data_IF_330133601195
#
_entry.id   IF_330133601195
#
_cell.length_a   1.000
_cell.length_b   1.000
_cell.length_c   1.000
_cell.angle_alpha   90.00
_cell.angle_beta   90.00
_cell.angle_gamma   90.00
#
_symmetry.space_group_name_H-M   'P 1'
#
loop_
_entity.id
_entity.type
_entity.pdbx_description
1 polymer ?
#
# COMPACT_ATOMS: atom_id res chain seq x y z
N UNK A 1 -21.93 45.31 -7.92
CA UNK A 1 -20.91 44.51 -7.63
C UNK A 1 -20.90 42.81 -7.74
N UNK A 2 -21.57 42.52 -8.42
CA UNK A 2 -21.90 40.66 -8.39
C UNK A 2 -20.85 40.25 -9.29
N UNK A 3 -19.74 41.35 -10.25
CA UNK A 3 -19.21 40.28 -11.70
C UNK A 3 -17.98 39.69 -10.70
N UNK A 4 -17.23 40.49 -9.56
CA UNK A 4 -15.85 39.59 -9.16
C UNK A 4 -16.35 38.30 -8.33
N UNK A 5 -17.96 38.33 -7.82
CA UNK A 5 -17.60 36.80 -7.29
C UNK A 5 -18.10 35.94 -8.22
N UNK A 6 -18.84 36.08 -8.80
CA UNK A 6 -18.99 34.81 -10.18
C UNK A 6 -17.98 34.71 -11.15
N UNK A 7 -16.69 35.64 -11.03
CA UNK A 7 -15.48 35.23 -11.78
C UNK A 7 -14.44 34.52 -10.74
N UNK A 8 -14.34 34.92 -9.59
CA UNK A 8 -13.71 34.22 -8.35
C UNK A 8 -14.44 32.45 -8.54
N UNK A 9 -15.66 32.33 -8.64
CA UNK A 9 -16.53 31.24 -8.40
C UNK A 9 -16.00 30.38 -9.95
N UNK A 10 -16.02 30.89 -10.99
CA UNK A 10 -15.56 29.89 -12.10
C UNK A 10 -14.12 29.76 -12.03
N UNK A 11 -13.44 30.48 -11.62
CA UNK A 11 -12.20 30.25 -11.34
C UNK A 11 -11.24 28.86 -10.50
N UNK A 12 -12.27 29.12 -8.79
CA UNK A 12 -12.30 27.79 -8.46
C UNK A 12 -12.87 26.91 -9.21
N UNK A 13 -13.31 26.91 -10.02
CA UNK A 13 -14.42 25.76 -10.48
C UNK A 13 -13.37 25.10 -11.43
N UNK A 14 -13.20 26.00 -12.52
CA UNK A 14 -11.34 25.46 -13.25
C UNK A 14 -10.27 24.86 -12.63
N UNK A 15 -10.13 25.73 -11.75
CA UNK A 15 -9.20 25.06 -10.97
C UNK A 15 -9.44 23.54 -10.34
N UNK A 16 -10.98 23.35 -9.51
CA UNK A 16 -11.18 21.79 -9.52
C UNK A 16 -10.87 21.19 -10.74
N UNK A 17 -11.64 21.88 -11.36
CA UNK A 17 -11.55 20.76 -12.46
C UNK A 17 -10.60 20.33 -13.22
N UNK A 18 -9.13 21.20 -13.33
CA UNK A 18 -8.13 20.97 -13.40
C UNK A 18 -7.37 19.85 -12.39
N UNK A 19 -7.44 20.26 -11.64
CA UNK A 19 -6.96 19.24 -10.25
C UNK A 19 -7.57 17.88 -10.40
N UNK A 20 -9.02 17.88 -10.56
CA UNK A 20 -9.74 16.25 -10.41
C UNK A 20 -9.20 16.04 -12.13
N UNK A 21 -8.78 16.11 -12.94
CA UNK A 21 -8.67 15.89 -14.49
C UNK A 21 -7.10 14.84 -14.36
N UNK A 22 -6.53 15.44 -13.06
CA UNK A 22 -5.32 14.62 -12.73
C UNK A 22 -5.30 13.55 -12.44
N UNK A 23 -6.26 13.22 -11.60
CA UNK A 23 -6.57 11.94 -10.58
C UNK A 23 -7.32 11.43 -11.07
N UNK A 24 -7.69 9.74 -10.96
CA UNK A 24 -8.45 9.26 -10.76
C UNK A 24 -9.24 8.92 -9.20
N UNK A 25 -9.02 9.14 -8.75
CA UNK A 25 -9.04 9.29 -7.30
C UNK A 25 -8.20 10.23 -6.47
N UNK A 26 -9.29 11.14 -5.44
CA UNK A 26 -9.09 12.47 -4.90
C UNK A 26 -9.96 12.18 -3.44
N UNK A 27 -9.13 12.29 -2.12
CA UNK A 27 -9.55 11.80 -0.93
C UNK A 27 -8.87 13.43 -0.60
N UNK A 28 -9.77 14.53 0.24
CA UNK A 28 -9.50 15.58 1.34
C UNK A 28 -9.92 15.58 2.55
N UNK A 29 -9.65 15.01 3.54
CA UNK A 29 -9.89 14.82 4.91
C UNK A 29 -9.54 16.12 5.73
N UNK A 30 -10.58 16.74 6.27
CA UNK A 30 -10.50 18.35 7.06
C UNK A 30 -11.44 17.79 8.20
N UNK A 31 -11.04 18.59 9.48
CA UNK A 31 -12.33 18.56 10.42
C UNK A 31 -13.24 19.73 10.10
N UNK A 32 -14.22 18.99 10.42
CA UNK A 32 -15.64 19.60 10.42
C UNK A 32 -16.41 19.32 11.90
N UNK A 33 -16.70 20.18 12.41
CA UNK A 33 -17.41 20.55 13.60
C UNK A 33 -16.23 19.27 14.52
N UNK A 34 -15.32 19.49 14.47
CA UNK A 34 -14.83 18.35 15.02
C UNK A 34 -14.42 17.38 14.66
N UNK A 35 -14.86 16.81 13.64
CA UNK A 35 -15.19 15.13 13.53
C UNK A 35 -14.27 14.99 11.48
N UNK A 36 -13.15 14.65 11.62
CA UNK A 36 -12.60 13.82 10.66
C UNK A 36 -14.00 13.55 9.27
N UNK A 37 -13.46 14.69 8.50
CA UNK A 37 -14.95 14.62 7.38
C UNK A 37 -14.14 14.70 5.96
N UNK A 38 -14.62 13.83 5.05
CA UNK A 38 -14.21 13.93 3.36
C UNK A 38 -14.92 15.32 3.22
N UNK A 39 -13.55 16.58 2.86
CA UNK A 39 -14.20 17.87 2.30
C UNK A 39 -14.18 17.42 0.71
N UNK A 40 -12.98 17.22 0.42
CA UNK A 40 -13.04 16.45 -1.47
C UNK A 40 -13.19 15.11 -1.28
N UNK A 41 -13.81 14.26 -2.52
CA UNK A 41 -14.22 13.44 -3.28
C UNK A 41 -14.72 13.11 -4.16
N UNK A 42 -13.68 12.80 -4.89
CA UNK A 42 -13.67 12.45 -6.85
C UNK A 42 -13.08 10.79 -7.22
N UNK A 43 -13.52 10.37 -7.86
CA UNK A 43 -13.13 9.22 -8.48
C UNK A 43 -13.84 9.16 -9.91
N UNK A 44 -12.96 8.43 -10.52
CA UNK A 44 -13.33 7.93 -12.17
C UNK A 44 -12.55 6.83 -12.38
N UNK A 45 -13.17 6.35 -13.47
CA UNK A 45 -12.45 5.03 -14.09
C UNK A 45 -10.85 5.09 -14.37
N UNK A 46 -10.14 4.28 -13.80
CA UNK A 46 -10.88 2.88 -13.26
C UNK A 46 -11.08 2.49 -12.14
N UNK A 47 -10.80 3.42 -11.06
CA UNK A 47 -11.02 3.37 -9.95
C UNK A 47 -12.20 3.98 -9.10
N UNK A 48 -13.15 3.58 -8.42
CA UNK A 48 -14.34 4.20 -7.60
C UNK A 48 -13.84 4.42 -5.98
N UNK A 49 -14.13 5.37 -5.52
CA UNK A 49 -14.17 5.56 -3.74
C UNK A 49 -15.61 5.65 -3.35
N UNK A 50 -14.90 5.01 -2.15
CA UNK A 50 -16.72 4.65 -1.34
C UNK A 50 -16.25 5.28 -0.21
N UNK A 51 -17.43 6.22 0.49
CA UNK A 51 -17.06 6.67 1.93
C UNK A 51 -18.55 6.43 2.51
N UNK A 52 -18.18 5.60 3.56
CA UNK A 52 -18.99 4.96 4.32
C UNK A 52 -19.84 5.79 5.63
N UNK A 53 -20.84 6.63 5.79
CA UNK A 53 -20.78 7.04 7.00
C UNK A 53 -20.64 6.45 8.55
N UNK A 54 -20.70 5.56 8.84
CA UNK A 54 -20.47 4.38 9.98
C UNK A 54 -19.87 3.59 9.34
N UNK A 55 -18.40 3.35 9.48
CA UNK A 55 -17.61 1.80 9.48
C UNK A 55 -17.29 1.88 11.57
N UNK A 56 -16.54 2.71 12.16
CA UNK A 56 -16.45 2.58 13.02
C UNK A 56 -17.50 1.59 14.33
N UNK A 57 -16.81 0.66 14.66
CA UNK A 57 -17.34 -0.30 15.89
C UNK A 57 -17.45 0.72 17.43
N UNK A 58 -16.23 1.27 17.88
CA UNK A 58 -16.44 2.59 18.76
C UNK A 58 -16.75 4.12 18.21
N UNK A 59 -18.11 4.19 17.87
CA UNK A 59 -18.18 5.56 18.01
C UNK A 59 -17.84 7.04 18.47
N UNK A 60 -17.10 6.65 19.14
CA UNK A 60 -16.05 7.36 20.13
C UNK A 60 -14.65 7.71 19.67
N UNK A 61 -14.17 7.06 18.82
CA UNK A 61 -13.10 7.27 17.56
C UNK A 61 -13.49 8.18 16.69
N UNK A 62 -13.07 9.06 16.52
CA UNK A 62 -12.72 9.90 14.97
C UNK A 62 -11.97 9.62 14.15
N UNK A 63 -12.57 8.94 13.39
CA UNK A 63 -12.07 8.35 11.88
C UNK A 63 -12.83 8.61 10.30
N UNK A 64 -12.19 9.27 9.33
CA UNK A 64 -12.95 9.18 7.92
C UNK A 64 -12.46 7.74 7.39
N UNK A 65 -13.18 6.90 6.91
CA UNK A 65 -13.04 5.57 6.68
C UNK A 65 -13.71 5.74 4.64
N UNK A 66 -12.41 5.24 4.16
CA UNK A 66 -12.75 5.27 2.58
C UNK A 66 -12.41 3.80 2.24
N UNK A 67 -13.42 3.26 1.65
CA UNK A 67 -12.61 2.46 0.46
C UNK A 67 -12.51 2.18 -1.43
N UNK A 68 -11.49 1.91 -1.50
CA UNK A 68 -11.19 1.90 -3.07
C UNK A 68 -11.30 0.75 -3.86
N UNK A 69 -12.14 1.01 -4.67
CA UNK A 69 -12.66 -0.37 -5.40
C UNK A 69 -12.21 -0.40 -7.39
N UNK A 70 -11.60 -1.12 -7.53
CA UNK A 70 -11.55 -1.08 -9.51
C UNK A 70 -12.72 -1.48 -9.90
N UNK A 71 -13.37 -0.57 -11.01
CA UNK A 71 -14.01 -1.49 -11.66
C UNK A 71 -13.44 -2.17 -12.48
N UNK A 72 -14.28 -3.23 -13.11
CA UNK A 72 -14.75 -4.36 -13.66
C UNK A 72 -14.11 -5.52 -12.94
N UNK A 73 -14.11 -5.66 -11.69
CA UNK A 73 -13.18 -6.81 -11.01
C UNK A 73 -11.46 -6.88 -10.95
N UNK A 74 -10.94 -5.53 -11.72
CA UNK A 74 -9.08 -5.65 -11.76
C UNK A 74 -9.06 -4.55 -12.31
N UNK A 75 -7.87 -4.13 -12.72
CA UNK A 75 -6.75 -3.20 -13.47
C UNK A 75 -6.30 -4.10 -15.35
N UNK A 76 -6.77 -3.77 -15.88
CA UNK A 76 -6.36 -4.28 -17.31
C UNK A 76 -4.94 -3.15 -17.73
N UNK A 77 -4.58 -3.86 -18.73
CA UNK A 77 -3.19 -3.70 -19.61
C UNK A 77 -3.38 -2.14 -19.70
N UNK A 78 -2.14 -1.14 -19.29
CA UNK A 78 -1.98 0.35 -19.74
C UNK A 78 -3.05 0.94 -18.58
N UNK A 79 -3.90 0.61 -17.80
CA UNK A 79 -4.52 1.57 -16.57
C UNK A 79 -3.79 2.11 -15.95
N UNK A 80 -4.03 3.25 -15.50
CA UNK A 80 -3.47 4.48 -14.87
C UNK A 80 -4.29 5.01 -14.05
N UNK A 81 -3.64 4.43 -12.42
CA UNK A 81 -4.84 4.91 -11.63
C UNK A 81 -3.65 5.71 -9.93
N UNK A 82 -3.67 7.00 -10.87
CA UNK A 82 -3.02 8.38 -10.05
C UNK A 82 -4.29 8.86 -9.06
N UNK A 83 -3.87 8.57 -7.64
CA UNK A 83 -4.43 8.71 -6.86
C UNK A 83 -3.57 9.90 -5.42
N UNK A 84 -4.53 10.78 -5.38
CA UNK A 84 -4.28 11.79 -4.51
C UNK A 84 -4.91 11.87 -2.90
N UNK A 85 -4.05 12.05 -1.95
CA UNK A 85 -4.95 12.07 -0.69
C UNK A 85 -4.29 12.72 0.49
N UNK A 86 -5.08 13.96 0.77
CA UNK A 86 -4.63 14.67 1.88
C UNK A 86 -5.58 14.81 3.04
N UNK A 87 -4.70 14.42 3.85
CA UNK A 87 -5.82 14.21 5.73
C UNK A 87 -5.00 15.33 5.86
N UNK A 88 -5.59 16.64 6.55
CA UNK A 88 -5.42 17.92 7.03
C UNK A 88 -4.96 17.81 8.74
N UNK A 89 -4.74 18.62 9.44
CA UNK A 89 -4.30 19.31 10.24
C UNK A 89 -4.86 18.53 11.42
N UNK A 90 -5.09 17.55 12.61
CA UNK A 90 -6.04 17.08 13.00
C UNK A 90 -6.70 16.17 13.15
N UNK A 91 -6.28 15.59 11.75
CA UNK A 91 -7.42 14.82 10.82
C UNK A 91 -7.09 13.20 11.30
N UNK A 92 -7.94 12.64 11.43
CA UNK A 92 -7.67 10.93 10.90
C UNK A 92 -8.32 10.30 9.96
N UNK A 93 -7.37 9.31 8.85
CA UNK A 93 -8.19 8.58 7.72
C UNK A 93 -7.59 7.40 7.84
N UNK A 94 -8.91 6.62 7.08
CA UNK A 94 -8.67 5.14 7.02
C UNK A 94 -8.50 4.90 5.55
N UNK A 95 -7.98 4.40 4.77
CA UNK A 95 -8.26 4.17 3.30
C UNK A 95 -7.85 2.47 3.28
N UNK A 96 -8.76 1.55 2.73
CA UNK A 96 -8.71 0.12 2.54
C UNK A 96 -9.39 -0.10 0.74
N UNK A 97 -9.00 -0.98 0.40
CA UNK A 97 -9.64 -1.74 -0.49
C UNK A 97 -10.73 -2.30 -0.31
N UNK A 98 -11.49 -2.72 -1.11
CA UNK A 98 -12.96 -3.66 -1.05
C UNK A 98 -12.23 -5.27 -1.68
N UNK A 99 -11.62 -5.57 -1.56
CA UNK A 99 -11.20 -6.83 -1.93
C UNK A 99 -9.42 -6.72 -2.21
N UNK A 100 -9.27 -8.12 -3.12
CA UNK A 100 -7.55 -7.79 -3.87
C UNK A 100 -7.70 -7.06 -5.04
N UNK A 101 -6.82 -6.04 -5.33
CA UNK A 101 -6.83 -5.49 -6.74
C UNK A 101 -6.31 -6.23 -7.53
N UNK A 102 -6.74 -6.59 -8.36
CA UNK A 102 -6.43 -7.67 -9.26
C UNK A 102 -5.90 -6.98 -10.39
N UNK A 103 -4.85 -7.48 -11.02
CA UNK A 103 -4.07 -7.04 -12.15
C UNK A 103 -4.07 -7.93 -13.57
N UNK A 104 -4.65 -7.64 -14.40
CA UNK A 104 -4.80 -8.84 -15.50
C UNK A 104 -3.36 -8.40 -16.40
N UNK A 105 -3.35 -9.80 -17.62
CA UNK A 105 -2.31 -9.97 -18.28
C UNK A 105 -1.96 -8.45 -19.05
N UNK A 106 -1.07 -8.07 -19.18
CA UNK A 106 -0.39 -7.30 -20.18
C UNK A 106 -0.86 -7.87 -21.48
N UNK A 107 -1.31 -7.14 -22.04
CA UNK A 107 -1.42 -6.86 -23.52
C UNK A 107 -0.90 -6.33 -24.80
N UNK A 108 -0.20 -6.83 -25.98
CA UNK A 108 0.41 -5.95 -26.81
C UNK A 108 -0.56 -4.91 -27.50
N UNK A 109 0.04 -3.48 -27.50
CA UNK A 109 -0.57 -2.72 -28.41
C UNK A 109 -1.51 -3.44 -30.00
N UNK A 110 -2.68 -3.57 -30.31
CA UNK A 110 -3.00 -3.83 -31.49
C UNK A 110 -2.44 -2.74 -32.80
N UNK A 111 -1.25 -2.74 -33.30
CA UNK A 111 -0.86 -2.14 -34.20
C UNK A 111 -1.10 -3.33 -35.32
N UNK A 112 -1.39 -2.54 -36.64
CA UNK A 112 -2.67 -2.97 -37.65
C UNK A 112 -1.51 -3.86 -38.71
N UNK A 113 0.12 -3.73 -38.24
CA UNK A 113 0.74 -4.47 -39.57
C UNK A 113 1.68 -5.01 -38.74
N UNK A 114 2.09 -5.95 -37.82
CA UNK A 114 2.26 -6.78 -37.16
C UNK A 114 2.17 -7.70 -37.64
N UNK A 115 2.67 -8.24 -38.80
CA UNK A 115 3.32 -9.44 -39.34
C UNK A 115 4.78 -9.98 -39.47
N UNK A 116 4.81 -11.12 -38.19
CA UNK A 116 6.08 -11.45 -37.64
C UNK A 116 5.86 -11.79 -36.41
N UNK A 117 6.61 -13.50 -35.92
CA UNK A 117 6.77 -13.54 -34.75
C UNK A 117 7.45 -13.23 -33.65
N UNK A 118 7.05 -11.78 -33.64
CA UNK A 118 8.65 -10.97 -33.17
C UNK A 118 7.73 -11.50 -30.93
N UNK A 119 8.18 -12.19 -30.56
CA UNK A 119 8.11 -12.65 -29.24
C UNK A 119 8.58 -11.68 -28.19
N UNK A 120 8.66 -10.51 -28.71
CA UNK A 120 10.02 -9.28 -27.93
C UNK A 120 8.61 -8.36 -27.13
N UNK A 121 8.97 -9.00 -26.12
CA UNK A 121 8.48 -8.60 -24.89
C UNK A 121 8.13 -7.03 -24.25
N UNK A 122 8.80 -6.39 -24.96
CA UNK A 122 9.29 -4.94 -24.66
C UNK A 122 7.98 -4.23 -24.61
N UNK A 123 7.28 -4.27 -25.73
CA UNK A 123 5.79 -3.13 -26.20
C UNK A 123 5.08 -3.74 -25.87
N UNK A 124 4.28 -4.20 -24.66
CA UNK A 124 3.42 -4.45 -23.60
C UNK A 124 3.09 -3.36 -22.84
N UNK A 125 2.08 -2.57 -22.52
CA UNK A 125 1.34 -1.42 -21.46
C UNK A 125 1.46 -1.87 -20.36
N UNK A 126 2.32 -1.89 -19.46
CA UNK A 126 2.17 -1.67 -17.95
C UNK A 126 1.59 -0.76 -17.50
N UNK A 127 0.68 -1.71 -16.18
CA UNK A 127 -0.59 -1.38 -15.64
C UNK A 127 0.50 -0.35 -13.74
N UNK A 128 -0.12 1.28 -14.01
CA UNK A 128 0.04 1.91 -12.77
C UNK A 128 -1.07 2.10 -11.87
N UNK A 129 0.14 2.43 -10.73
CA UNK A 129 -1.07 3.00 -9.82
C UNK A 129 0.66 3.74 -8.99
N UNK A 130 -0.04 5.11 -8.77
CA UNK A 130 0.60 6.29 -8.42
C UNK A 130 -0.42 6.82 -7.34
N UNK A 131 0.35 6.94 -5.78
CA UNK A 131 -0.37 7.50 -4.81
C UNK A 131 0.44 8.68 -4.37
N UNK A 132 0.06 9.82 -4.08
CA UNK A 132 0.63 10.70 -3.79
C UNK A 132 -0.24 11.18 -2.20
N UNK A 133 0.44 11.23 -1.04
CA UNK A 133 -0.30 11.42 0.21
C UNK A 133 0.50 12.64 1.14
N UNK A 134 -0.60 13.13 1.07
CA UNK A 134 -0.19 14.48 2.45
C UNK A 134 -0.75 13.95 3.58
N UNK A 135 -0.03 14.29 5.17
CA UNK A 135 -0.53 14.25 6.06
C UNK A 135 0.20 15.26 7.20
N UNK A 136 -1.41 16.13 7.20
CA UNK A 136 -0.80 17.38 8.39
C UNK A 136 -0.13 17.11 9.57
N UNK A 137 -0.23 18.07 10.51
CA UNK A 137 0.47 18.12 11.43
C UNK A 137 -0.69 17.79 12.02
N UNK A 138 0.03 16.76 13.70
CA UNK A 138 -0.75 15.96 14.51
C UNK A 138 -2.20 14.65 13.40
N UNK A 139 -1.84 15.28 12.00
CA UNK A 139 -2.72 13.81 11.70
C UNK A 139 -2.69 12.61 11.60
N UNK A 140 -3.53 11.56 11.28
CA UNK A 140 -2.58 9.93 11.16
C UNK A 140 -3.31 9.49 9.68
N UNK A 141 -2.89 8.99 9.11
CA UNK A 141 -3.10 8.18 7.57
C UNK A 141 -2.65 6.62 7.63
N UNK A 142 -4.10 5.72 7.88
CA UNK A 142 -3.77 4.93 7.70
C UNK A 142 -3.93 4.25 6.72
N UNK A 143 -3.01 3.80 5.64
CA UNK A 143 -3.40 2.87 4.22
C UNK A 143 -3.31 1.67 4.38
N UNK A 144 -4.44 0.71 4.46
CA UNK A 144 -4.77 -0.76 5.00
C UNK A 144 -5.42 -1.01 3.42
N UNK A 145 -5.13 -1.54 2.30
CA UNK A 145 -4.97 -2.45 1.28
C UNK A 145 -5.12 -3.45 1.31
N UNK A 146 -6.38 -4.45 0.96
CA UNK A 146 -6.19 -5.38 0.60
C UNK A 146 -4.89 -6.12 -0.38
N UNK A 147 -4.23 -7.26 -0.74
CA UNK A 147 -2.77 -7.60 -1.09
C UNK A 147 -3.47 -6.80 -2.75
N UNK A 148 -2.37 -6.80 -3.51
CA UNK A 148 -2.12 -6.81 -5.38
C UNK A 148 -2.10 -8.39 -5.25
N UNK A 149 -2.85 -8.80 -5.95
CA UNK A 149 -2.98 -9.98 -7.44
C UNK A 149 -2.63 -9.81 -8.90
N UNK A 150 -0.98 -10.11 -9.07
CA UNK A 150 -0.71 -9.62 -10.70
C UNK A 150 -1.09 -11.21 -10.99
N UNK A 151 -1.92 -11.40 -12.36
CA UNK A 151 -1.85 -12.91 -12.90
C UNK A 151 -1.10 -13.00 -13.92
N UNK A 152 -1.04 -13.91 -14.47
CA UNK A 152 0.16 -14.29 -15.45
C UNK A 152 0.53 -13.50 -16.12
N UNK A 153 1.77 -12.80 -16.59
CA UNK A 153 1.93 -12.22 -17.88
C UNK A 153 1.64 -10.71 -17.11
N UNK A 154 1.43 -10.72 -16.34
CA UNK A 154 1.08 -9.15 -15.62
C UNK A 154 2.14 -8.13 -15.64
N UNK A 155 2.34 -6.69 -15.76
CA UNK A 155 3.45 -5.89 -15.74
C UNK A 155 2.55 -4.68 -14.80
N UNK A 156 3.09 -4.66 -13.67
CA UNK A 156 2.48 -3.81 -12.72
C UNK A 156 3.40 -2.68 -12.03
N UNK A 157 3.03 -1.55 -11.91
CA UNK A 157 3.72 -0.63 -11.23
C UNK A 157 3.16 0.17 -10.12
N UNK A 158 3.76 0.36 -8.50
CA UNK A 158 3.25 1.07 -7.64
C UNK A 158 4.04 2.03 -7.50
N UNK A 159 4.03 3.16 -7.41
CA UNK A 159 4.66 4.75 -6.99
C UNK A 159 3.76 5.21 -5.72
N UNK A 160 4.63 5.40 -4.69
CA UNK A 160 3.71 5.82 -3.64
C UNK A 160 4.81 6.92 -3.27
N UNK A 161 4.41 8.06 -3.06
CA UNK A 161 4.66 9.71 -2.46
C UNK A 161 4.12 10.18 -1.38
N UNK A 162 4.74 10.29 0.09
CA UNK A 162 3.71 10.15 1.27
C UNK A 162 4.73 11.74 2.09
N UNK A 163 4.01 12.84 1.93
CA UNK A 163 4.77 13.87 2.64
C UNK A 163 4.14 13.89 3.88
N UNK A 164 5.00 13.80 5.15
CA UNK A 164 4.30 13.84 6.79
C UNK A 164 4.93 15.52 7.04
N UNK A 165 3.57 16.38 7.43
CA UNK A 165 4.16 18.28 7.85
C UNK A 165 5.52 17.91 8.67
N UNK A 166 5.13 16.98 9.66
CA UNK A 166 6.14 17.28 10.74
C UNK A 166 6.33 16.30 11.60
N UNK A 167 6.90 15.94 12.63
CA UNK A 167 7.35 14.70 13.57
C UNK A 167 5.83 14.58 14.21
N UNK A 168 4.78 15.18 14.20
CA UNK A 168 3.85 14.99 14.74
C UNK A 168 2.74 14.32 14.01
N UNK A 169 3.29 14.21 12.35
CA UNK A 169 1.89 13.48 11.78
C UNK A 169 2.40 11.81 12.12
N UNK A 170 1.48 10.54 11.82
CA UNK A 170 1.44 9.74 12.10
C UNK A 170 1.15 8.65 10.59
N UNK A 171 1.92 7.66 10.45
CA UNK A 171 1.72 6.96 9.15
C UNK A 171 1.76 5.89 9.44
N UNK A 172 0.40 5.01 9.36
CA UNK A 172 0.57 3.54 8.70
C UNK A 172 0.13 3.26 7.48
N UNK A 173 1.03 2.33 6.80
CA UNK A 173 0.87 2.10 5.24
C UNK A 173 1.46 0.56 5.27
N UNK A 174 0.59 -0.28 4.86
CA UNK A 174 0.85 -1.21 4.52
C UNK A 174 0.69 -1.14 2.75
N UNK A 175 1.70 -2.05 2.09
CA UNK A 175 1.89 -2.84 0.44
C UNK A 175 2.01 -4.14 0.61
N UNK A 176 1.38 -4.29 0.01
CA UNK A 176 1.55 -5.93 -0.03
C UNK A 176 1.19 -7.01 -1.45
N UNK A 177 2.07 -8.62 -2.08
CA UNK A 177 1.68 -8.79 -3.07
C UNK A 177 1.37 -10.18 -2.81
N UNK A 178 0.59 -10.81 -3.41
CA UNK A 178 0.79 -12.26 -3.77
C UNK A 178 0.71 -13.08 -4.93
N UNK A 179 1.36 -14.54 -4.63
CA UNK A 179 1.89 -14.86 -5.85
C UNK A 179 1.15 -15.26 -6.97
N UNK A 180 -0.24 -14.74 -6.82
CA UNK A 180 -1.12 -14.92 -8.20
C UNK A 180 -2.38 -15.80 -7.91
N UNK A 181 -2.75 -16.27 -8.61
CA UNK A 181 -4.33 -17.47 -8.78
C UNK A 181 -3.80 -19.11 -8.72
N UNK A 182 -3.37 -19.33 -7.49
CA UNK A 182 -2.23 -20.23 -7.15
C UNK A 182 -3.24 -21.50 -7.05
N UNK A 183 -4.49 -21.31 -6.84
CA UNK A 183 -5.42 -22.06 -6.61
C UNK A 183 -6.37 -22.27 -8.03
N UNK A 184 -6.21 -22.10 -9.37
CA UNK A 184 -6.76 -22.09 -10.76
C UNK A 184 -5.34 -22.54 -11.67
N UNK A 185 -4.04 -21.97 -11.88
CA UNK A 185 -3.30 -22.13 -12.74
C UNK A 185 -2.43 -23.04 -12.44
N UNK A 186 -1.79 -23.28 -11.11
CA UNK A 186 -0.70 -23.34 -10.54
C UNK A 186 0.29 -22.68 -10.81
N UNK A 187 0.25 -21.23 -11.25
CA UNK A 187 1.28 -20.36 -11.77
C UNK A 187 1.42 -19.49 -10.88
N UNK A 188 2.14 -19.49 -9.87
CA UNK A 188 2.70 -19.22 -8.93
C UNK A 188 3.30 -17.87 -9.53
N UNK A 189 3.37 -16.66 -8.95
CA UNK A 189 4.40 -15.86 -9.42
C UNK A 189 4.88 -15.42 -10.85
N UNK A 190 4.25 -15.57 -11.51
CA UNK A 190 4.12 -15.83 -13.26
C UNK A 190 3.60 -14.75 -14.07
N UNK A 191 3.68 -13.67 -13.33
CA UNK A 191 3.40 -12.71 -13.96
C UNK A 191 4.90 -12.20 -14.29
N UNK A 192 4.93 -11.09 -15.07
CA UNK A 192 6.11 -10.63 -15.92
C UNK A 192 6.88 -9.63 -15.12
N UNK A 193 6.48 -8.26 -14.56
CA UNK A 193 7.15 -7.74 -13.62
C UNK A 193 6.01 -7.22 -12.52
N UNK A 194 6.75 -6.59 -11.46
CA UNK A 194 6.11 -6.23 -10.46
C UNK A 194 7.16 -5.20 -9.66
N UNK A 195 6.51 -3.92 -9.61
CA UNK A 195 7.92 -3.13 -8.79
C UNK A 195 6.62 -1.84 -8.16
N UNK A 196 7.09 -2.22 -7.04
CA UNK A 196 6.45 -1.21 -6.03
C UNK A 196 7.60 -0.10 -5.24
N UNK A 197 7.29 1.14 -4.97
CA UNK A 197 8.24 2.09 -4.45
C UNK A 197 7.37 3.12 -3.95
N UNK A 198 7.51 3.36 -2.20
CA UNK A 198 7.12 3.56 -1.55
C UNK A 198 8.59 4.75 -0.81
N UNK A 199 8.33 6.50 -0.70
CA UNK A 199 9.24 6.92 -0.46
C UNK A 199 8.43 7.90 0.52
N UNK A 200 8.90 8.68 1.81
CA UNK A 200 8.04 9.08 2.76
C UNK A 200 9.04 10.17 3.24
N UNK A 201 8.87 11.25 3.41
CA UNK A 201 9.18 12.33 3.84
C UNK A 201 8.79 13.30 4.88
N UNK A 202 9.53 13.77 5.59
CA UNK A 202 9.03 14.81 6.51
C UNK A 202 9.64 16.09 6.77
N UNK A 203 9.03 17.19 6.93
CA UNK A 203 9.12 19.19 6.33
C UNK A 203 9.47 19.42 5.41
N UNK A 204 10.73 19.54 5.40
CA UNK A 204 11.88 20.13 4.49
C UNK A 204 12.28 18.77 3.51
N UNK A 205 11.62 17.93 2.95
CA UNK A 205 11.52 17.07 2.25
C UNK A 205 12.91 16.17 2.68
N UNK A 206 13.26 15.95 4.07
CA UNK A 206 14.22 15.16 4.82
C UNK A 206 13.20 13.45 4.56
N UNK A 207 13.57 12.61 4.04
CA UNK A 207 13.89 11.47 3.80
C UNK A 207 13.92 10.62 4.99
N UNK A 208 12.71 9.60 5.54
CA UNK A 208 12.36 9.16 6.35
C UNK A 208 12.58 7.72 6.09
N UNK A 209 12.37 6.71 4.90
CA UNK A 209 11.44 5.64 4.56
C UNK A 209 11.71 5.53 3.01
N UNK A 210 12.52 4.91 2.71
CA UNK A 210 12.57 4.28 1.02
C UNK A 210 12.46 2.88 0.72
N UNK A 211 11.52 2.23 0.36
CA UNK A 211 11.15 0.93 0.13
C UNK A 211 11.01 0.62 -0.98
N UNK A 212 11.44 -0.02 -1.21
CA UNK A 212 11.12 -0.69 -2.83
C UNK A 212 11.34 -2.00 -2.98
N UNK A 213 10.64 -3.01 -3.84
CA UNK A 213 10.88 -4.08 -4.40
C UNK A 213 10.12 -3.88 -5.81
N UNK A 214 11.27 -5.02 -6.82
CA UNK A 214 11.44 -4.97 -7.63
C UNK A 214 11.38 -7.04 -7.89
N UNK A 215 10.29 -7.64 -8.35
CA UNK A 215 10.16 -8.74 -8.92
C UNK A 215 10.12 -8.99 -10.25
N UNK A 216 10.62 -9.38 -10.87
CA UNK A 216 10.28 -9.61 -12.03
C UNK A 216 10.90 -11.59 -12.77
N UNK A 217 10.37 -12.32 -13.59
CA UNK A 217 10.60 -13.26 -14.37
C UNK A 217 11.87 -13.01 -15.27
N UNK A 218 12.52 -13.81 -15.36
CA UNK A 218 13.69 -13.44 -16.70
C UNK A 218 12.99 -14.05 -18.03
N UNK A 219 13.60 -13.28 -19.13
CA UNK A 219 12.70 -13.43 -20.05
C UNK A 219 13.15 -15.06 -20.81
N UNK A 220 14.06 -15.38 -20.08
CA UNK A 220 14.70 -16.86 -20.50
C UNK A 220 13.72 -18.01 -19.86
N UNK A 221 13.40 -19.06 -20.70
CA UNK A 221 12.71 -20.33 -20.46
C UNK A 221 13.38 -21.45 -19.40
N UNK A 222 14.22 -20.66 -18.95
CA UNK A 222 14.97 -21.50 -18.20
C UNK A 222 14.38 -21.75 -16.92
N UNK A 223 13.68 -22.56 -16.26
CA UNK A 223 12.48 -22.75 -15.09
C UNK A 223 13.10 -22.53 -13.54
N UNK A 224 14.89 -22.83 -13.37
CA UNK A 224 15.72 -22.66 -12.14
C UNK A 224 15.70 -21.64 -12.11
N UNK A 225 15.63 -20.23 -13.04
CA UNK A 225 15.81 -18.88 -12.72
C UNK A 225 14.31 -18.32 -12.27
N UNK A 226 13.35 -19.20 -12.65
CA UNK A 226 11.80 -18.15 -11.99
C UNK A 226 11.92 -18.00 -11.06
N UNK A 227 10.94 -17.09 -11.03
CA UNK A 227 10.40 -16.20 -10.13
C UNK A 227 9.78 -17.34 -8.87
N UNK A 228 9.29 -18.10 -9.12
CA UNK A 228 8.35 -19.08 -8.36
C UNK A 228 9.52 -20.23 -7.62
N UNK A 229 10.80 -20.20 -8.36
CA UNK A 229 11.72 -21.12 -7.79
C UNK A 229 12.15 -20.01 -6.52
N UNK A 230 12.97 -18.75 -6.80
CA UNK A 230 13.47 -18.12 -5.95
C UNK A 230 12.81 -17.92 -4.60
N UNK A 231 11.51 -17.77 -4.91
CA UNK A 231 10.30 -17.38 -3.90
C UNK A 231 10.28 -18.76 -2.84
N UNK A 232 10.30 -20.30 -3.33
CA UNK A 232 10.34 -21.26 -2.53
C UNK A 232 8.36 -21.89 -2.79
N UNK A 233 8.63 -21.59 -0.75
CA UNK A 233 7.00 -21.80 -0.45
C UNK A 233 6.56 -20.37 -0.40
N UNK A 234 7.46 -19.02 0.14
CA UNK A 234 6.48 -18.09 0.28
C UNK A 234 5.23 -17.46 -1.24
N UNK A 235 4.14 -17.50 -0.70
CA UNK A 235 3.09 -16.89 -1.66
C UNK A 235 2.74 -15.32 -1.40
N UNK A 236 3.24 -14.81 -0.11
CA UNK A 236 2.76 -13.52 -0.27
C UNK A 236 3.85 -12.57 0.90
N UNK A 237 4.20 -11.40 -0.40
CA UNK A 237 5.09 -10.44 1.11
C UNK A 237 4.15 -9.25 1.01
N UNK A 238 4.40 -9.09 2.16
CA UNK A 238 3.93 -7.63 2.90
C UNK A 238 4.89 -6.67 3.30
N UNK A 239 5.12 -5.44 2.99
CA UNK A 239 5.84 -4.30 3.78
C UNK A 239 4.91 -3.06 4.69
N UNK A 240 4.80 -2.84 5.76
CA UNK A 240 4.21 -2.23 6.98
C UNK A 240 5.26 -1.39 7.28
N UNK A 241 5.01 0.30 6.82
CA UNK A 241 5.74 1.10 7.38
C UNK A 241 4.93 1.92 8.28
N UNK A 242 5.82 1.76 10.06
CA UNK A 242 4.74 2.97 10.71
C UNK A 242 6.26 3.91 10.99
N UNK A 243 5.04 5.28 11.57
CA UNK A 243 5.27 6.64 11.74
C UNK A 243 5.04 7.47 12.38
N UNK A 244 5.83 8.19 13.07
CA UNK A 244 5.06 9.11 14.50
C UNK A 244 4.23 8.67 15.64
N UNK A 245 3.63 9.33 16.35
CA UNK A 245 3.89 9.34 17.63
C UNK A 245 2.42 8.20 18.28
N UNK A 246 1.04 8.64 16.98
CA UNK A 246 -0.30 8.11 16.69
C UNK A 246 0.07 6.32 16.88
N UNK A 247 1.15 5.77 15.90
CA UNK A 247 1.55 4.48 15.88
C UNK A 247 2.76 3.50 16.58
N UNK A 248 3.03 4.47 17.62
CA UNK A 248 4.05 3.84 19.15
C UNK A 248 3.51 1.92 19.28
N UNK A 249 1.92 2.38 19.64
CA UNK A 249 1.57 1.15 20.69
C UNK A 249 1.77 -0.09 18.97
N UNK A 250 1.54 0.36 17.63
CA UNK A 250 1.69 -0.79 16.97
C UNK A 250 3.19 -1.12 16.52
N UNK A 251 4.00 -0.12 16.69
CA UNK A 251 5.58 -0.27 16.45
C UNK A 251 5.85 -0.71 17.43
N UNK A 252 5.36 -0.98 18.74
CA UNK A 252 6.23 -1.95 19.92
C UNK A 252 5.66 -3.54 19.32
N UNK A 253 4.52 -3.37 19.15
CA UNK A 253 3.52 -4.74 19.11
C UNK A 253 4.18 -5.80 17.90
N UNK A 254 4.56 -4.92 16.47
CA UNK A 254 5.47 -4.94 15.60
C UNK A 254 6.75 -5.62 16.23
N UNK A 255 7.49 -5.02 16.88
CA UNK A 255 8.70 -5.08 17.38
C UNK A 255 8.96 -6.51 18.35
N UNK A 256 7.82 -6.63 18.97
CA UNK A 256 7.71 -7.58 19.89
C UNK A 256 7.48 -9.06 18.90
N UNK A 257 6.54 -8.89 18.77
CA UNK A 257 6.41 -10.06 17.29
C UNK A 257 7.93 -10.35 16.15
N UNK A 258 8.27 -9.40 16.05
CA UNK A 258 9.25 -10.15 15.57
C UNK A 258 10.45 -10.97 16.10
N UNK A 259 11.00 -10.10 17.46
CA UNK A 259 11.60 -10.95 18.16
C UNK A 259 11.64 -11.95 18.48
N UNK A 260 9.79 -12.33 18.66
CA UNK A 260 9.49 -13.64 19.17
C UNK A 260 9.45 -14.73 18.36
N UNK A 261 8.86 -14.53 16.59
CA UNK A 261 9.40 -14.73 15.87
C UNK A 261 10.81 -15.25 15.21
N UNK A 262 12.15 -13.99 15.62
CA UNK A 262 13.58 -14.49 15.31
C UNK A 262 13.55 -15.65 15.99
N UNK A 263 13.68 -15.86 17.37
CA UNK A 263 13.52 -17.76 18.18
C UNK A 263 13.20 -18.54 17.38
N UNK A 264 12.41 -18.36 16.36
CA UNK A 264 11.58 -19.44 15.48
C UNK A 264 12.73 -19.64 14.46
N UNK A 265 12.80 -18.37 13.24
CA UNK A 265 13.59 -18.07 12.45
C UNK A 265 15.33 -17.87 12.42
N UNK A 266 15.61 -18.86 13.61
CA UNK A 266 17.27 -19.43 13.54
C UNK A 266 17.60 -20.09 12.33
N UNK A 267 16.30 -20.19 11.53
CA UNK A 267 16.52 -21.46 10.39
C UNK A 267 16.07 -20.46 8.81
N UNK A 268 16.01 -19.41 9.31
CA UNK A 268 15.68 -18.17 8.01
C UNK A 268 16.62 -18.40 6.61
N UNK A 269 17.61 -18.76 6.90
CA UNK A 269 18.67 -18.84 6.14
C UNK A 269 18.71 -20.11 5.68
N UNK A 270 18.38 -21.00 6.21
CA UNK A 270 18.23 -22.97 6.38
C UNK A 270 17.07 -23.37 5.13
N UNK A 271 15.96 -22.48 5.58
CA UNK A 271 14.75 -22.40 4.55
C UNK A 271 14.66 -21.97 3.32
N UNK A 272 15.54 -21.15 2.77
CA UNK A 272 15.82 -21.16 1.44
C UNK A 272 16.90 -22.06 0.78
N UNK A 273 17.31 -22.85 1.73
CA UNK A 273 17.77 -24.40 1.02
C UNK A 273 17.46 -25.50 1.66
N UNK A 274 16.52 -25.73 2.39
CA UNK A 274 15.84 -26.73 3.50
C UNK A 274 14.62 -27.42 2.22
N UNK A 275 15.18 -28.67 2.36
CA UNK A 275 13.81 -29.60 1.54
C UNK A 275 12.83 -30.40 2.44
N UNK A 276 12.66 -29.96 3.63
CA UNK A 276 11.51 -30.00 4.29
C UNK A 276 10.47 -28.98 4.89
N UNK A 277 9.35 -29.32 4.36
CA UNK A 277 8.17 -28.80 4.64
C UNK A 277 7.78 -28.49 6.03
N UNK A 278 7.63 -26.59 6.48
CA UNK A 278 7.41 -26.08 7.07
C UNK A 278 6.42 -25.57 7.76
N UNK A 279 6.06 -25.99 8.91
CA UNK A 279 4.66 -26.50 9.51
C UNK A 279 4.65 -24.42 9.22
N UNK A 280 3.45 -23.84 8.69
CA UNK A 280 3.00 -22.47 8.34
C UNK A 280 3.96 -22.03 8.95
N UNK A 281 4.97 -21.47 7.69
CA UNK A 281 6.41 -20.64 8.11
C UNK A 281 5.94 -18.76 7.44
N UNK A 282 6.07 -18.17 8.22
CA UNK A 282 5.79 -16.74 8.18
C UNK A 282 7.59 -16.26 8.55
N UNK A 283 8.01 -16.05 7.52
CA UNK A 283 9.60 -15.28 8.30
C UNK A 283 9.40 -13.47 7.76
N UNK A 284 10.07 -13.09 8.69
CA UNK A 284 9.84 -11.55 8.86
C UNK A 284 11.18 -11.01 9.12
N UNK A 285 11.50 -9.66 8.49
CA UNK A 285 12.61 -8.94 8.59
C UNK A 285 12.24 -7.50 9.41
N UNK A 286 13.08 -6.92 10.32
CA UNK A 286 12.82 -5.95 11.00
C UNK A 286 13.55 -4.87 10.65
N UNK A 287 13.17 -3.94 10.10
CA UNK A 287 14.59 -2.62 10.11
C UNK A 287 13.61 -1.46 10.55
N UNK A 288 14.70 -0.67 11.43
CA UNK A 288 14.63 0.54 11.63
C UNK A 288 15.03 1.03 11.05
N UNK A 289 13.97 2.66 10.93
CA UNK A 289 14.77 3.58 9.69
C UNK A 289 16.60 4.18 10.29
N UNK A 290 16.88 3.71 11.19
CA UNK A 290 18.14 4.46 11.93
C UNK A 290 19.54 3.79 11.34
N UNK A 291 19.26 2.72 10.62
CA UNK A 291 20.47 2.36 10.19
C UNK A 291 20.79 2.82 8.98
N UNK A 292 20.40 3.13 8.04
CA UNK A 292 20.75 4.43 7.08
C UNK A 292 21.47 5.46 7.47
N UNK A 293 22.83 5.05 7.92
CA UNK A 293 23.93 6.65 8.01
C UNK A 293 23.77 8.09 7.92
N UNK A 294 22.77 8.37 9.22
CA UNK A 294 23.34 9.47 9.27
C UNK A 294 22.55 9.17 10.56
N UNK A 295 23.18 9.49 12.18
CA UNK A 295 22.88 9.37 13.49
C UNK A 295 22.04 11.29 13.66
N UNK A 296 21.28 11.99 13.18
CA UNK A 296 21.09 12.65 13.67
C UNK A 296 19.78 12.47 15.28
N UNK A 297 20.60 12.18 16.05
CA UNK A 297 20.22 12.55 17.47
C UNK A 297 19.41 13.69 17.48
N UNK A 298 18.40 13.78 17.76
CA UNK A 298 17.98 14.98 18.16
C UNK A 298 18.46 15.04 19.78
N UNK A 299 18.86 16.15 20.13
CA UNK A 299 19.80 17.06 21.41
C UNK A 299 18.98 16.15 23.00
N UNK A 300 18.08 15.40 22.35
CA UNK A 300 17.05 14.78 23.60
C UNK A 300 17.33 12.92 23.22
N UNK A 301 17.99 12.75 22.50
CA UNK A 301 18.36 11.30 22.64
C UNK A 301 17.21 10.38 22.73
N UNK A 302 16.18 10.77 21.57
CA UNK A 302 15.27 9.67 21.02
C UNK A 302 15.08 9.09 19.52
N UNK A 303 15.52 7.93 19.81
CA UNK A 303 14.77 7.07 18.32
C UNK A 303 13.72 7.79 17.53
N UNK A 304 14.47 7.84 16.10
CA UNK A 304 12.78 8.15 15.19
C UNK A 304 12.31 7.47 15.24
N UNK A 305 11.06 7.71 15.62
CA UNK A 305 9.81 6.44 15.82
C UNK A 305 9.35 6.29 14.28
N UNK A 306 10.18 5.42 13.76
CA UNK A 306 9.85 4.55 12.54
C UNK A 306 10.03 3.19 12.38
N UNK A 307 9.33 2.43 11.54
CA UNK A 307 9.66 0.95 11.66
C UNK A 307 9.07 0.80 10.78
N UNK A 308 9.74 -0.24 9.93
CA UNK A 308 9.72 -1.39 8.28
C UNK A 308 9.72 -2.43 9.11
N UNK A 309 8.47 -3.24 8.93
CA UNK A 309 8.14 -4.55 8.99
C UNK A 309 8.17 -5.47 7.48
N UNK A 310 8.95 -6.46 7.52
CA UNK A 310 8.32 -7.16 6.30
C UNK A 310 7.94 -8.65 6.56
N UNK A 311 7.31 -9.45 5.63
CA UNK A 311 6.41 -9.60 5.99
C UNK A 311 6.30 -11.26 4.29
N UNK A 312 7.25 -12.87 5.34
CA UNK A 312 6.74 -13.23 4.06
C UNK A 312 6.12 -14.45 4.46
N UNK A 313 5.04 -14.63 3.76
CA UNK A 313 3.91 -15.53 4.34
C UNK A 313 3.63 -16.86 3.41
N UNK A 314 3.54 -18.03 3.74
CA UNK A 314 2.93 -19.23 2.57
C UNK A 314 1.67 -19.04 2.05
N UNK A 315 1.01 -18.25 2.63
CA UNK A 315 -0.52 -18.29 2.39
C UNK A 315 -1.05 -16.65 2.69
N UNK A 316 -2.06 -16.34 2.02
CA UNK A 316 -2.47 -14.96 2.18
C UNK A 316 -3.39 -15.23 4.10
N UNK A 317 -4.29 -15.57 4.49
CA UNK A 317 -4.24 -16.14 6.21
C UNK A 317 -3.45 -15.67 7.22
N UNK A 318 -2.29 -16.32 6.54
CA UNK A 318 -0.84 -16.66 7.92
C UNK A 318 -0.74 -14.76 7.38
N UNK A 319 -0.57 -14.51 6.19
CA UNK A 319 -0.15 -12.81 6.27
C UNK A 319 -1.52 -11.61 6.93
N UNK A 320 -2.43 -12.07 6.79
CA UNK A 320 -3.71 -11.22 7.78
C UNK A 320 -3.58 -11.93 8.82
N UNK A 321 -3.38 -12.70 9.58
CA UNK A 321 -2.94 -12.91 11.01
C UNK A 321 -1.53 -12.05 11.56
N UNK A 322 -1.22 -11.92 10.61
CA UNK A 322 0.24 -11.62 11.07
C UNK A 322 0.10 -9.85 11.39
N UNK A 323 -0.36 -9.30 10.20
CA UNK A 323 -1.15 -7.93 9.69
C UNK A 323 -2.18 -7.81 11.61
N UNK A 324 -3.07 -8.40 11.35
CA UNK A 324 -4.39 -8.17 12.39
C UNK A 324 -3.62 -8.22 13.93
N UNK A 325 -2.64 -9.09 13.99
CA UNK A 325 -1.74 -8.82 15.55
C UNK A 325 -1.04 -7.49 15.43
N UNK A 326 -0.39 -7.35 14.49
CA UNK A 326 0.51 -6.38 14.44
C UNK A 326 0.18 -4.88 14.68
N UNK A 327 -1.16 -4.83 13.61
CA UNK A 327 -1.72 -3.74 14.17
C UNK A 327 -2.66 -3.22 14.80
N UNK A 328 -3.12 -4.12 15.43
CA UNK A 328 -4.58 -4.31 16.44
C UNK A 328 -4.20 -3.54 16.97
N UNK A 329 -3.64 -2.72 17.78
CA UNK A 329 -3.41 -1.53 19.01
C UNK A 329 -3.80 0.09 17.87
N UNK A 330 -3.95 -0.33 16.61
CA UNK A 330 -4.27 1.19 16.17
C UNK A 330 -5.90 1.18 16.38
N UNK A 331 -6.56 0.35 16.67
CA UNK A 331 -8.20 -0.15 16.88
C UNK A 331 -8.33 1.26 17.67
N UNK A 332 -7.79 2.00 18.84
CA UNK A 332 -7.59 2.53 19.43
C UNK A 332 -7.93 3.85 18.73
N UNK A 333 -7.02 3.74 17.63
CA UNK A 333 -6.68 5.19 16.53
C UNK A 333 -7.54 5.56 15.46
N UNK A 334 -8.35 4.48 14.93
CA UNK A 334 -9.04 4.39 14.14
C UNK A 334 -10.96 3.76 14.41
N UNK A 335 -10.79 3.29 15.24
CA UNK A 335 -12.09 2.69 15.82
C UNK A 335 -12.81 1.55 14.96
N UNK A 336 -11.93 0.95 14.84
CA UNK A 336 -11.93 -0.64 14.27
C UNK A 336 -11.13 -1.49 14.25
N UNK A 337 -10.25 -2.53 14.33
CA UNK A 337 -9.59 -3.58 14.57
C UNK A 337 -8.95 -3.58 12.51
N UNK A 338 -7.74 -3.31 12.36
CA UNK A 338 -7.16 -3.20 10.71
C UNK A 338 -7.32 -4.64 10.49
N UNK A 339 -7.58 -5.03 9.72
CA UNK A 339 -7.99 -6.17 8.73
C UNK A 339 -9.06 -7.13 9.27
N UNK A 340 -9.55 -6.64 10.09
CA UNK A 340 -11.06 -7.58 10.94
C UNK A 340 -11.73 -8.63 9.84
N UNK A 341 -11.90 -9.57 9.85
CA UNK A 341 -12.97 -10.53 9.41
C UNK A 341 -14.36 -9.47 9.43
N UNK A 342 -14.29 -8.81 8.02
CA UNK A 342 -15.52 -8.05 7.66
C UNK A 342 -16.80 -9.47 7.74
N UNK A 343 -17.91 -8.97 8.66
CA UNK A 343 -18.54 -10.40 8.92
C UNK A 343 -19.32 -10.93 7.93
N UNK A 344 -18.91 -11.94 7.57
CA UNK A 344 -19.95 -13.11 6.81
C UNK A 344 -20.99 -12.66 7.36
N UNK A 345 -22.04 -12.28 6.60
CA UNK A 345 -23.54 -12.11 6.58
C UNK A 345 -23.63 -12.97 5.77
#
# INVERSE_FOLDING_TARGET
MNGGREREDKIAMMEVEKETAAFAGLIEVSLQSSISSATKLFSTYPLRILYPKKVQFDKSVDCAWFYTVSYGGGLVSGDLVPMSVDVQKDCTASVCTQGTTKVYKSIKPSSANCTGNDVDSENTKTTKQTLEAKVGTNALLCWLPDPAQCFKDAKFEQVHEISLADDSSSLCFVDWITAGRVAHDDARWAFRSFLTRTTVTTGDDTVNVIESQRLENAASNNEEESLAKRMANAHVIASVILIGPRTEAARKKCAEYAKDSSKRTTNAASWLTAKSPLPAGVSYSLATASESKTQRMNEEGNEKDSLVLRVLASDIESAYAVLRECLQPLETEIGCPPYNERGGS
#
